data_IF_060517168611
#
_entry.id   IF_060517168611
#
_cell.length_a   1.000
_cell.length_b   1.000
_cell.length_c   1.000
_cell.angle_alpha   90.00
_cell.angle_beta   90.00
_cell.angle_gamma   90.00
#
_symmetry.space_group_name_H-M   'P 1'
#
loop_
_entity.id
_entity.type
_entity.pdbx_description
1 polymer ?
#
# COMPACT_ATOMS: atom_id res chain seq x y z
N UNK A 1 -25.30 21.55 -16.75
CA UNK A 1 -24.54 21.49 -16.15
C UNK A 1 -24.09 20.40 -14.76
N UNK A 2 -23.61 19.37 -15.04
CA UNK A 2 -23.65 18.12 -14.07
C UNK A 2 -22.15 17.42 -14.10
N UNK A 3 -21.82 17.53 -14.67
CA UNK A 3 -20.76 16.20 -14.18
C UNK A 3 -19.33 17.39 -13.26
N UNK A 4 -19.18 18.90 -13.15
CA UNK A 4 -18.21 19.24 -12.33
C UNK A 4 -19.36 19.04 -10.41
N UNK A 5 -20.15 19.01 -10.64
CA UNK A 5 -21.23 18.82 -9.26
C UNK A 5 -20.97 17.67 -8.73
N UNK A 6 -20.99 16.75 -9.83
CA UNK A 6 -20.68 15.03 -9.05
C UNK A 6 -19.41 14.75 -8.62
N UNK A 7 -18.45 15.18 -9.54
CA UNK A 7 -17.09 14.40 -9.12
C UNK A 7 -16.38 15.34 -8.47
N UNK A 8 -17.03 16.70 -7.66
CA UNK A 8 -16.52 17.64 -6.70
C UNK A 8 -16.23 16.57 -5.56
N UNK A 9 -17.21 15.38 -4.93
CA UNK A 9 -17.06 15.03 -3.80
C UNK A 9 -15.36 13.79 -4.13
N UNK A 10 -15.44 13.70 -5.32
CA UNK A 10 -14.49 13.08 -5.78
C UNK A 10 -13.41 13.50 -5.56
N UNK A 11 -12.91 14.81 -5.87
CA UNK A 11 -11.62 15.43 -5.71
C UNK A 11 -11.19 16.13 -4.89
N UNK A 12 -12.35 16.26 -3.90
CA UNK A 12 -12.48 17.04 -2.59
C UNK A 12 -12.05 15.78 -1.61
N UNK A 13 -12.41 14.59 -1.90
CA UNK A 13 -11.72 13.43 -0.96
C UNK A 13 -10.56 13.01 -1.19
N UNK A 14 -10.03 13.34 -2.92
CA UNK A 14 -8.73 12.95 -3.03
C UNK A 14 -7.99 13.58 -2.82
N UNK A 15 -8.11 15.02 -2.77
CA UNK A 15 -7.43 16.04 -1.82
C UNK A 15 -7.29 16.10 -0.26
N UNK A 16 -8.47 15.89 0.55
CA UNK A 16 -8.47 15.72 2.30
C UNK A 16 -7.45 14.11 1.83
N UNK A 17 -7.39 13.17 1.16
CA UNK A 17 -6.47 11.99 1.60
C UNK A 17 -5.22 11.98 1.50
N UNK A 18 -4.68 12.88 0.36
CA UNK A 18 -3.56 13.39 -0.04
C UNK A 18 -3.28 14.44 0.60
N UNK A 19 -4.01 15.34 1.44
CA UNK A 19 -3.33 16.39 2.76
C UNK A 19 -3.35 15.42 3.78
N UNK A 20 -3.81 14.43 4.30
CA UNK A 20 -3.60 13.30 5.10
C UNK A 20 -2.38 12.29 5.31
N UNK A 21 -2.07 12.10 3.73
CA UNK A 21 -0.99 11.52 3.66
C UNK A 21 0.42 12.65 3.47
N UNK A 22 0.06 13.75 3.35
CA UNK A 22 1.08 14.63 3.63
C UNK A 22 1.82 15.18 4.93
N UNK A 23 0.47 15.17 5.77
CA UNK A 23 0.46 15.96 7.27
C UNK A 23 0.61 14.66 8.62
N UNK A 24 0.42 13.45 8.14
CA UNK A 24 0.83 12.09 8.63
C UNK A 24 2.22 12.09 8.28
N UNK A 25 3.86 11.88 9.01
CA UNK A 25 4.72 11.48 8.40
C UNK A 25 4.36 10.12 8.22
N UNK A 26 3.78 9.72 7.15
CA UNK A 26 3.41 8.17 6.95
C UNK A 26 4.93 7.65 6.60
N UNK A 27 5.32 6.69 7.89
CA UNK A 27 6.79 6.25 7.68
C UNK A 27 6.97 5.14 6.44
N UNK A 28 7.44 5.70 5.53
CA UNK A 28 7.73 5.55 4.03
C UNK A 28 7.20 3.98 3.93
N UNK A 29 5.94 4.66 3.20
CA UNK A 29 5.46 3.14 2.55
C UNK A 29 5.93 2.19 2.16
N UNK A 30 7.38 2.92 1.48
CA UNK A 30 8.28 1.65 0.31
C UNK A 30 9.16 1.06 1.89
N UNK A 31 9.50 1.18 2.68
CA UNK A 31 9.93 0.70 4.09
C UNK A 31 9.05 -0.11 4.02
N UNK A 32 7.93 0.01 4.20
CA UNK A 32 6.70 -1.00 5.16
C UNK A 32 6.79 -2.30 4.19
N UNK A 33 6.72 -1.71 2.85
CA UNK A 33 6.27 -3.18 1.84
C UNK A 33 8.05 -3.67 1.71
N UNK A 34 8.85 -3.27 1.60
CA UNK A 34 10.47 -3.58 1.70
C UNK A 34 10.87 -4.48 2.94
N UNK A 35 9.73 -4.38 4.31
CA UNK A 35 10.27 -5.03 5.56
C UNK A 35 8.82 -5.91 5.24
N UNK A 36 7.83 -5.82 4.48
CA UNK A 36 7.15 -6.89 4.40
C UNK A 36 7.56 -7.65 3.00
N UNK A 37 7.84 -7.81 2.64
CA UNK A 37 8.58 -8.33 1.50
C UNK A 37 9.40 -9.72 1.76
N UNK A 38 10.25 -8.76 2.82
CA UNK A 38 11.47 -9.42 3.08
C UNK A 38 10.67 -10.67 4.45
N UNK A 39 10.22 -10.69 5.22
CA UNK A 39 9.22 -11.26 6.13
C UNK A 39 8.45 -12.29 5.31
N UNK A 40 8.01 -11.98 4.18
CA UNK A 40 6.80 -12.97 3.49
C UNK A 40 7.91 -13.47 2.87
N UNK A 41 9.42 -13.30 2.23
CA UNK A 41 10.16 -14.01 1.70
C UNK A 41 10.95 -15.30 2.80
N UNK A 42 11.10 -14.49 4.54
CA UNK A 42 11.60 -15.18 5.41
C UNK A 42 10.48 -16.52 5.57
N UNK A 43 9.22 -16.31 5.50
CA UNK A 43 8.21 -17.21 6.04
C UNK A 43 8.21 -17.82 4.69
N UNK A 44 8.16 -17.49 3.48
CA UNK A 44 8.17 -18.78 2.33
C UNK A 44 9.19 -19.56 2.46
N UNK A 45 10.68 -19.08 3.02
CA UNK A 45 11.69 -19.91 2.44
C UNK A 45 11.27 -21.20 3.94
N UNK A 46 11.08 -20.62 5.16
CA UNK A 46 10.77 -21.27 6.30
C UNK A 46 9.61 -22.33 6.18
N UNK A 47 8.89 -21.94 5.30
CA UNK A 47 7.37 -22.86 4.66
C UNK A 47 7.39 -23.53 3.84
N UNK A 48 8.42 -23.27 2.91
CA UNK A 48 9.29 -24.19 1.49
C UNK A 48 9.44 -25.14 2.01
N UNK A 49 8.78 -26.52 1.81
CA UNK A 49 8.98 -27.68 1.61
C UNK A 49 9.89 -27.76 1.21
N UNK A 50 10.88 -28.31 1.31
CA UNK A 50 12.24 -29.21 0.38
C UNK A 50 11.47 -29.87 -0.33
N UNK A 51 12.31 -29.50 -1.46
CA UNK A 51 11.46 -29.92 -2.88
C UNK A 51 10.87 -31.59 -3.06
N UNK A 52 10.25 -32.36 -3.32
CA UNK A 52 10.02 -33.42 -3.83
C UNK A 52 10.83 -33.30 -4.70
N UNK A 53 12.53 -34.00 -4.59
CA UNK A 53 13.19 -34.33 -5.60
C UNK A 53 12.92 -36.08 -5.52
N UNK A 54 11.94 -36.47 -6.26
CA UNK A 54 11.74 -37.42 -6.76
C UNK A 54 12.52 -37.28 -8.63
#
# INVERSE_FOLDING_TARGET
MGIIRSSFSFISGTVCGIYIAQNYNVPNIQKFIENALFKAKDVEEKYRKPGDRV
#
